data_IF_969392142904
#
_entry.id   IF_969392142904
#
_cell.length_a   1.000
_cell.length_b   1.000
_cell.length_c   1.000
_cell.angle_alpha   90.00
_cell.angle_beta   90.00
_cell.angle_gamma   90.00
#
_symmetry.space_group_name_H-M   'P 1'
#
loop_
_entity.id
_entity.type
_entity.pdbx_description
1 polymer ?
#
# COMPACT_ATOMS: atom_id res chain seq x y z
N UNK A 1 0.17 40.93 -5.28
CA UNK A 1 0.15 39.86 -3.57
C UNK A 1 1.99 40.05 -2.64
N UNK A 2 1.52 40.31 -1.79
CA UNK A 2 3.06 40.21 -1.14
C UNK A 2 3.60 38.91 -0.64
N UNK A 3 4.29 38.39 -1.70
CA UNK A 3 5.22 37.13 -1.10
C UNK A 3 6.09 37.47 0.32
N UNK A 4 4.92 37.16 1.44
CA UNK A 4 5.60 36.68 2.74
C UNK A 4 6.77 35.96 3.03
N UNK A 5 7.79 36.27 2.62
CA UNK A 5 9.04 35.57 3.07
C UNK A 5 9.45 34.97 4.48
N UNK A 6 8.88 33.78 4.48
CA UNK A 6 8.78 33.21 5.92
C UNK A 6 9.95 32.51 6.19
N UNK A 7 10.48 33.77 6.88
CA UNK A 7 11.98 33.36 7.54
C UNK A 7 12.05 32.16 8.21
N UNK A 8 12.80 31.08 7.88
CA UNK A 8 12.98 29.84 8.17
C UNK A 8 13.20 30.14 9.67
N UNK A 9 13.06 29.86 10.91
CA UNK A 9 13.56 29.59 12.54
C UNK A 9 13.76 28.51 12.64
N UNK A 10 15.35 28.70 12.76
CA UNK A 10 16.53 27.41 13.14
C UNK A 10 15.83 27.00 14.26
N UNK A 11 15.81 25.82 14.64
CA UNK A 11 15.77 25.38 15.90
C UNK A 11 16.96 25.09 16.35
N UNK A 12 17.52 25.03 17.39
CA UNK A 12 19.16 25.05 17.72
C UNK A 12 19.05 23.74 18.67
N UNK A 13 18.75 22.28 17.42
CA UNK A 13 19.19 21.11 18.05
C UNK A 13 20.57 20.93 18.96
N UNK A 14 21.43 21.42 18.80
CA UNK A 14 22.65 21.46 19.14
C UNK A 14 23.08 21.52 20.99
N UNK A 15 21.78 22.37 21.47
CA UNK A 15 21.15 22.67 22.43
C UNK A 15 20.72 21.51 23.28
N UNK A 16 20.17 20.38 22.74
CA UNK A 16 19.38 19.09 22.94
C UNK A 16 20.39 18.18 23.07
N UNK A 17 21.48 18.08 22.38
CA UNK A 17 22.04 16.60 22.25
C UNK A 17 21.91 15.44 23.26
N UNK A 18 20.56 15.27 24.73
CA UNK A 18 20.07 14.46 25.28
C UNK A 18 18.77 14.17 24.91
N UNK A 19 18.87 14.82 24.36
CA UNK A 19 16.81 14.96 24.00
C UNK A 19 16.63 13.58 23.35
N UNK A 20 15.95 12.74 23.56
CA UNK A 20 15.51 11.31 23.08
C UNK A 20 14.66 11.16 22.10
N UNK A 21 13.23 12.39 22.81
CA UNK A 21 11.83 12.36 22.16
C UNK A 21 11.65 13.78 21.79
N UNK A 22 11.59 14.21 20.12
CA UNK A 22 11.32 15.65 19.95
C UNK A 22 10.75 15.87 19.08
N UNK A 23 9.40 16.35 19.63
CA UNK A 23 8.17 17.14 18.81
C UNK A 23 8.00 18.41 18.37
N UNK A 24 8.03 18.51 17.16
CA UNK A 24 8.22 19.57 16.51
C UNK A 24 6.73 20.05 15.54
N UNK A 25 5.97 21.68 16.06
CA UNK A 25 4.44 21.55 15.62
C UNK A 25 4.23 22.97 14.95
N UNK A 26 4.08 22.93 13.60
CA UNK A 26 4.02 24.14 13.15
C UNK A 26 5.15 24.63 12.83
N UNK A 27 6.34 24.32 12.71
CA UNK A 27 7.92 24.56 12.38
C UNK A 27 8.33 24.87 11.53
N UNK A 28 8.60 25.70 10.40
CA UNK A 28 9.49 25.97 9.43
C UNK A 28 10.60 26.00 9.45
N UNK A 29 11.88 24.65 9.87
CA UNK A 29 12.71 24.88 10.79
C UNK A 29 14.00 24.40 9.66
N UNK A 30 14.98 25.60 10.19
CA UNK A 30 16.30 25.00 9.43
C UNK A 30 16.94 24.03 10.57
N UNK A 31 17.85 23.23 10.41
CA UNK A 31 18.53 22.57 11.64
C UNK A 31 20.12 22.84 11.77
N UNK A 32 20.40 23.02 12.84
CA UNK A 32 22.13 23.68 13.03
C UNK A 32 22.38 22.04 13.62
N UNK A 33 22.04 20.88 13.69
CA UNK A 33 22.26 19.60 14.63
C UNK A 33 23.90 19.50 14.21
N UNK A 34 24.24 19.22 15.45
CA UNK A 34 25.97 18.32 15.67
C UNK A 34 25.47 17.40 16.38
N UNK A 35 25.23 16.56 16.44
CA UNK A 35 25.15 14.98 17.46
C UNK A 35 23.79 14.87 17.77
N UNK A 36 23.31 13.96 17.44
CA UNK A 36 21.64 13.80 17.82
C UNK A 36 22.08 12.11 18.49
N UNK A 37 22.72 11.76 18.69
CA UNK A 37 23.39 10.32 19.11
C UNK A 37 22.42 9.31 20.00
N UNK A 38 21.52 10.67 20.75
CA UNK A 38 20.34 9.73 21.92
C UNK A 38 19.07 9.96 21.12
N UNK A 39 18.58 10.35 20.06
CA UNK A 39 17.34 11.04 19.32
C UNK A 39 16.89 9.61 18.83
N UNK A 40 15.91 9.25 19.05
CA UNK A 40 15.35 8.04 19.08
C UNK A 40 13.93 8.17 18.26
N UNK A 41 12.85 9.32 18.98
CA UNK A 41 12.08 9.67 18.26
C UNK A 41 11.71 11.36 17.85
N UNK A 42 11.57 11.23 16.49
CA UNK A 42 11.18 12.89 16.23
C UNK A 42 10.12 12.53 15.50
N UNK A 43 8.86 13.75 15.71
CA UNK A 43 7.95 14.16 15.09
C UNK A 43 7.72 15.57 14.85
N UNK A 44 7.53 15.58 13.53
CA UNK A 44 7.23 16.97 13.04
C UNK A 44 5.83 16.99 12.94
N UNK A 45 4.84 17.81 13.11
CA UNK A 45 3.34 18.05 12.66
C UNK A 45 3.27 18.98 12.42
N UNK A 46 3.31 19.79 10.73
CA UNK A 46 2.91 20.63 10.47
C UNK A 46 2.15 20.76 9.27
N UNK A 47 1.10 19.96 10.10
CA UNK A 47 -0.46 19.72 9.52
C UNK A 47 -1.06 21.34 8.80
N UNK A 48 -0.92 22.29 9.22
CA UNK A 48 -1.14 23.79 9.26
C UNK A 48 -0.32 24.49 8.28
N UNK A 49 1.03 23.60 7.82
CA UNK A 49 1.82 24.72 7.13
C UNK A 49 2.79 23.62 6.16
N UNK A 50 3.46 24.30 5.68
CA UNK A 50 4.51 23.39 5.13
C UNK A 50 5.51 22.43 5.90
N UNK A 51 6.20 21.29 5.08
CA UNK A 51 7.26 20.68 5.55
C UNK A 51 8.40 21.64 5.59
N UNK A 52 9.62 21.20 6.55
CA UNK A 52 11.06 21.63 6.55
C UNK A 52 11.43 21.09 4.77
N UNK A 53 12.39 21.87 4.31
CA UNK A 53 13.01 21.65 3.23
C UNK A 53 13.52 19.68 3.03
N UNK A 54 13.69 18.95 2.34
CA UNK A 54 14.33 17.63 2.61
C UNK A 54 15.50 17.69 3.15
N UNK A 55 16.42 18.69 2.45
CA UNK A 55 17.68 18.54 2.67
C UNK A 55 18.15 18.69 4.01
N UNK A 56 17.31 19.70 4.69
CA UNK A 56 17.61 19.51 6.34
C UNK A 56 16.84 18.96 6.94
N UNK A 57 15.89 18.37 6.78
CA UNK A 57 15.51 16.66 7.56
C UNK A 57 16.73 15.79 6.73
N UNK A 58 17.44 15.65 5.85
CA UNK A 58 18.36 14.89 5.47
C UNK A 58 19.44 14.94 6.57
N UNK A 59 19.60 16.02 6.88
CA UNK A 59 21.04 16.52 7.70
C UNK A 59 20.64 16.25 9.42
N UNK A 60 19.15 16.30 9.81
CA UNK A 60 19.32 15.95 10.75
C UNK A 60 19.12 13.99 10.69
N UNK A 61 18.21 13.62 9.86
CA UNK A 61 18.79 12.34 10.17
C UNK A 61 20.28 11.64 10.07
N UNK A 62 21.09 12.34 9.54
CA UNK A 62 22.37 12.07 9.30
C UNK A 62 23.15 12.36 11.02
N UNK A 63 22.32 12.63 11.46
CA UNK A 63 23.20 13.28 13.08
C UNK A 63 22.58 12.39 13.61
N UNK A 64 21.42 11.90 13.89
CA UNK A 64 20.64 10.76 14.71
C UNK A 64 20.33 9.66 14.65
N UNK A 65 21.40 8.60 14.34
CA UNK A 65 21.73 7.37 14.45
C UNK A 65 21.04 6.36 15.64
N UNK A 66 20.55 6.76 16.15
CA UNK A 66 19.74 5.74 17.43
C UNK A 66 18.27 5.98 17.16
N UNK A 67 18.15 6.70 16.00
CA UNK A 67 16.45 6.73 15.31
C UNK A 67 15.66 5.54 15.01
N UNK A 68 14.33 5.39 16.00
CA UNK A 68 13.88 4.49 15.55
C UNK A 68 12.47 4.54 15.65
N UNK A 69 11.68 5.68 15.20
CA UNK A 69 10.89 6.28 14.87
C UNK A 69 10.74 7.57 14.28
N UNK A 70 10.37 7.81 13.41
CA UNK A 70 10.15 8.82 12.32
C UNK A 70 8.24 9.62 12.08
N UNK A 71 8.06 10.27 12.55
CA UNK A 71 6.59 10.90 11.81
C UNK A 71 7.34 12.41 11.30
N UNK A 72 6.53 12.66 10.20
CA UNK A 72 6.39 13.99 9.55
C UNK A 72 4.68 13.75 8.65
N UNK A 73 4.31 15.02 9.27
CA UNK A 73 2.93 15.66 8.54
C UNK A 73 3.04 16.89 8.13
N UNK A 74 2.39 17.05 6.80
CA UNK A 74 2.51 18.30 6.57
C UNK A 74 2.50 18.80 5.23
N UNK A 75 3.17 19.97 4.24
CA UNK A 75 2.25 20.17 2.65
C UNK A 75 4.24 19.93 2.47
N UNK A 76 4.25 19.37 1.46
CA UNK A 76 5.51 19.47 0.57
C UNK A 76 5.51 20.93 -0.50
N UNK A 77 6.49 21.73 0.35
CA UNK A 77 6.95 22.88 -0.46
C UNK A 77 7.59 22.42 -2.03
N UNK A 78 7.92 22.81 -3.13
CA UNK A 78 8.33 22.86 -4.23
C UNK A 78 9.65 22.64 -3.75
N UNK A 79 10.49 21.66 -3.99
CA UNK A 79 12.15 21.92 -3.58
C UNK A 79 12.70 22.34 -5.28
N UNK A 80 13.69 23.24 -4.77
CA UNK A 80 14.21 23.55 -6.27
C UNK A 80 14.82 22.00 -7.03
N UNK A 81 14.71 21.89 -8.67
CA UNK A 81 15.41 20.75 -9.16
C UNK A 81 16.82 20.62 -8.70
N UNK A 82 17.72 21.95 -8.64
CA UNK A 82 18.93 21.57 -8.39
C UNK A 82 19.38 21.29 -6.68
N UNK A 83 18.75 21.26 -5.87
CA UNK A 83 18.70 20.57 -4.76
C UNK A 83 18.26 19.18 -4.43
N UNK A 84 17.51 18.85 -4.99
CA UNK A 84 17.01 17.38 -5.45
C UNK A 84 17.83 16.53 -5.77
N UNK A 85 18.52 17.01 -7.14
CA UNK A 85 19.65 16.56 -8.04
C UNK A 85 21.25 16.34 -6.77
N UNK A 86 20.97 17.30 -6.02
CA UNK A 86 22.82 17.38 -5.36
C UNK A 86 22.19 15.99 -4.44
N UNK A 87 20.84 16.44 -3.83
CA UNK A 87 20.77 15.41 -2.49
C UNK A 87 20.56 13.60 -3.41
N UNK A 88 20.41 13.59 -4.57
CA UNK A 88 20.60 12.45 -5.67
C UNK A 88 21.63 11.80 -5.30
N UNK A 89 22.57 13.17 -6.08
CA UNK A 89 23.70 12.50 -6.24
C UNK A 89 24.58 12.48 -5.02
N UNK A 90 24.32 12.84 -3.56
CA UNK A 90 25.24 12.54 -2.65
C UNK A 90 24.44 11.09 -1.97
N UNK A 91 25.29 10.73 -0.81
CA UNK A 91 25.73 9.39 0.24
C UNK A 91 24.23 8.81 0.33
N UNK A 92 23.50 8.10 0.25
CA UNK A 92 22.14 7.51 0.80
C UNK A 92 22.40 7.10 2.10
N UNK A 93 21.41 7.53 2.96
CA UNK A 93 21.42 8.01 4.64
C UNK A 93 20.67 6.64 5.00
N UNK A 94 21.79 5.83 5.51
CA UNK A 94 21.37 4.59 6.20
C UNK A 94 20.75 4.50 7.80
N UNK A 95 19.28 4.61 7.94
CA UNK A 95 18.90 4.59 9.12
C UNK A 95 18.83 3.20 9.58
N UNK A 96 19.06 2.46 10.33
CA UNK A 96 19.72 1.04 10.57
C UNK A 96 18.94 0.63 11.37
N UNK A 97 18.29 1.58 12.34
CA UNK A 97 17.80 1.59 13.72
C UNK A 97 16.20 1.75 13.57
N UNK A 98 15.89 2.57 12.60
CA UNK A 98 14.01 2.89 12.23
C UNK A 98 13.46 2.16 12.07
N UNK A 99 12.69 2.05 13.08
CA UNK A 99 11.82 0.30 12.91
C UNK A 99 10.30 1.44 12.45
N UNK A 100 9.69 2.28 12.96
CA UNK A 100 8.79 3.20 12.36
C UNK A 100 8.80 4.27 11.54
N UNK A 101 7.75 4.26 10.60
CA UNK A 101 8.16 5.93 9.72
C UNK A 101 6.28 5.81 9.18
N UNK A 102 6.25 6.82 9.80
CA UNK A 102 4.93 7.75 9.63
C UNK A 102 4.83 8.75 8.84
N UNK A 103 4.73 9.11 7.02
CA UNK A 103 4.89 10.29 6.42
C UNK A 103 3.16 10.23 5.46
N UNK A 104 2.90 11.57 5.89
CA UNK A 104 1.73 11.90 5.69
C UNK A 104 1.66 13.65 5.00
N UNK A 105 2.07 13.67 3.51
CA UNK A 105 2.87 14.86 2.98
C UNK A 105 2.23 13.86 1.55
N UNK A 106 2.49 14.86 0.29
CA UNK A 106 2.40 14.75 -1.04
C UNK A 106 3.61 13.83 -1.78
N UNK A 107 2.67 12.63 -2.60
CA UNK A 107 3.78 11.80 -3.40
C UNK A 107 5.68 12.18 -3.33
N UNK A 108 5.44 13.10 -4.36
CA UNK A 108 7.04 13.85 -4.66
C UNK A 108 7.45 14.12 -3.03
N UNK A 109 7.52 14.05 -2.18
CA UNK A 109 8.27 14.24 -0.85
C UNK A 109 8.25 12.92 -0.62
N UNK A 110 7.52 11.77 -0.33
CA UNK A 110 7.86 10.73 -0.28
C UNK A 110 8.68 9.97 -1.19
N UNK A 111 8.49 10.17 -2.54
CA UNK A 111 9.41 9.69 -3.58
C UNK A 111 10.86 9.86 -3.27
N UNK A 112 10.96 11.36 -3.18
CA UNK A 112 12.59 12.17 -3.03
C UNK A 112 13.12 11.44 -1.57
N UNK A 113 12.13 11.72 -0.50
CA UNK A 113 12.75 10.93 0.64
C UNK A 113 13.26 9.18 0.58
N UNK A 114 12.55 8.63 -0.22
CA UNK A 114 13.45 7.63 -0.15
C UNK A 114 14.12 7.49 -1.69
N UNK A 115 14.27 8.45 -2.38
CA UNK A 115 15.07 7.87 -3.20
C UNK A 115 17.18 8.22 -2.38
N UNK A 116 16.63 8.87 -1.17
CA UNK A 116 18.12 9.21 -0.17
C UNK A 116 17.93 8.35 0.73
N UNK A 117 17.18 7.84 1.55
CA UNK A 117 17.03 7.21 2.88
C UNK A 117 16.77 6.15 2.69
N UNK A 118 17.57 4.91 2.78
CA UNK A 118 17.59 3.49 3.12
C UNK A 118 16.81 2.90 4.43
N UNK A 119 16.07 1.84 4.90
CA UNK A 119 15.32 1.77 5.98
C UNK A 119 15.78 -0.12 6.09
N UNK A 120 15.81 -0.45 7.77
CA UNK A 120 15.56 -2.00 7.28
C UNK A 120 14.68 -2.50 6.76
N UNK A 121 15.04 -4.01 6.74
CA UNK A 121 13.75 -4.84 6.11
C UNK A 121 12.60 -4.98 7.06
N UNK A 122 13.27 -5.01 8.54
CA UNK A 122 11.86 -4.85 9.84
C UNK A 122 11.51 -3.46 9.86
N UNK A 123 11.31 -2.28 8.75
CA UNK A 123 10.88 -1.27 8.92
C UNK A 123 9.33 -1.72 9.11
N UNK A 124 8.50 -0.67 9.60
CA UNK A 124 7.03 -0.31 9.31
C UNK A 124 6.56 0.78 9.26
N UNK A 125 6.66 0.88 7.39
CA UNK A 125 6.38 2.14 7.03
C UNK A 125 4.49 2.36 6.78
N UNK A 126 4.33 3.55 7.10
CA UNK A 126 2.89 3.84 6.92
C UNK A 126 2.87 5.53 5.66
N UNK A 127 2.20 5.24 4.87
CA UNK A 127 2.00 6.60 3.81
C UNK A 127 1.37 7.23 3.92
N UNK A 128 0.54 8.73 4.44
CA UNK A 128 -0.32 8.57 3.73
C UNK A 128 -0.17 9.76 3.06
N UNK A 129 -0.39 9.52 1.72
CA UNK A 129 0.06 10.19 0.13
C UNK A 129 -1.08 11.20 -0.23
N UNK A 130 -1.19 12.30 -0.03
CA UNK A 130 -2.04 13.57 -0.54
C UNK A 130 -1.75 13.80 -2.32
N UNK A 131 -2.80 14.02 -2.68
CA UNK A 131 -2.73 15.04 -3.80
C UNK A 131 -1.69 16.27 -3.83
N UNK A 132 -1.25 17.07 -4.65
CA UNK A 132 -0.60 18.02 -4.88
C UNK A 132 -1.82 19.25 -4.01
N UNK A 133 -1.62 20.37 -3.39
CA UNK A 133 -2.45 21.36 -3.65
C UNK A 133 -2.46 22.34 -4.84
N UNK A 134 -3.92 22.25 -5.10
CA UNK A 134 -4.05 23.30 -6.17
C UNK A 134 -4.39 22.12 -7.42
N UNK A 135 -4.32 20.87 -7.94
CA UNK A 135 -5.10 19.77 -8.44
C UNK A 135 -6.33 20.13 -8.54
N UNK A 136 -6.84 20.78 -8.80
CA UNK A 136 -8.53 21.30 -9.43
C UNK A 136 -9.23 19.97 -10.33
N UNK A 137 -8.23 19.02 -10.78
CA UNK A 137 -8.63 17.99 -11.75
C UNK A 137 -10.06 17.25 -11.08
N UNK A 138 -11.33 17.37 -11.55
CA UNK A 138 -11.95 16.17 -11.38
C UNK A 138 -11.78 15.19 -11.20
N UNK A 139 -10.67 14.62 -12.04
CA UNK A 139 -10.33 13.09 -11.87
C UNK A 139 -9.48 12.63 -11.10
N UNK A 140 -10.43 11.90 -10.04
CA UNK A 140 -10.34 10.47 -9.04
C UNK A 140 -9.13 10.03 -8.77
N UNK A 141 -7.54 9.88 -8.94
CA UNK A 141 -6.68 8.86 -8.66
C UNK A 141 -5.56 9.65 -8.03
N UNK A 142 -4.95 9.22 -6.88
CA UNK A 142 -3.51 9.35 -6.72
C UNK A 142 -2.63 8.25 -7.21
N UNK A 143 -1.83 8.76 -8.47
CA UNK A 143 -0.96 8.18 -9.07
C UNK A 143 -0.36 7.84 -7.85
N UNK A 144 -0.50 6.34 -7.38
CA UNK A 144 0.75 5.66 -6.08
C UNK A 144 1.88 5.25 -6.76
N UNK A 145 2.06 5.21 -7.75
CA UNK A 145 3.35 5.18 -8.69
C UNK A 145 4.54 6.44 -8.19
N UNK A 146 3.54 7.41 -8.14
CA UNK A 146 4.39 9.42 -7.84
C UNK A 146 5.23 9.15 -6.47
N UNK A 147 4.67 8.29 -5.13
CA UNK A 147 4.96 8.06 -4.16
C UNK A 147 6.38 6.93 -4.03
N UNK A 148 6.32 6.42 -4.84
CA UNK A 148 7.72 5.73 -4.88
C UNK A 148 8.90 5.74 -5.25
N UNK A 149 10.04 5.36 -4.80
CA UNK A 149 11.38 6.10 -5.76
C UNK A 149 12.12 5.15 -7.12
N UNK A 150 12.31 5.67 -7.77
CA UNK A 150 12.68 5.14 -8.84
C UNK A 150 13.23 3.86 -8.71
N UNK A 151 12.96 2.35 -9.54
CA UNK A 151 13.29 1.27 -10.13
C UNK A 151 14.43 0.57 -8.99
N UNK A 152 15.74 1.41 -9.16
CA UNK A 152 17.35 1.33 -9.07
C UNK A 152 17.27 1.35 -7.36
N UNK A 153 16.51 2.49 -7.14
CA UNK A 153 16.54 2.72 -5.82
C UNK A 153 15.49 2.11 -4.53
N UNK A 154 14.77 0.91 -5.54
CA UNK A 154 13.56 0.40 -4.33
C UNK A 154 14.05 -0.62 -3.44
N UNK A 155 15.87 -0.71 -3.62
CA UNK A 155 16.52 -1.40 -2.22
C UNK A 155 16.28 -0.41 -1.19
N UNK A 156 16.37 0.68 -1.20
CA UNK A 156 15.95 1.19 0.43
C UNK A 156 14.70 1.35 0.80
N UNK A 157 13.59 1.04 0.31
CA UNK A 157 12.65 0.35 1.38
C UNK A 157 13.08 -1.16 1.51
N UNK A 158 13.69 -1.44 2.67
CA UNK A 158 14.21 -2.76 3.30
C UNK A 158 12.86 -4.20 3.16
N UNK A 159 11.88 -3.05 3.43
CA UNK A 159 10.82 -4.03 3.64
C UNK A 159 10.20 -4.31 2.67
N UNK A 160 9.92 -3.94 1.37
CA UNK A 160 9.56 -4.89 0.26
C UNK A 160 10.85 -5.49 -0.67
N UNK A 161 11.67 -5.94 0.20
CA UNK A 161 12.24 -6.95 -0.57
C UNK A 161 11.94 -8.45 -0.78
N UNK A 162 11.33 -8.81 0.24
CA UNK A 162 10.63 -9.78 0.70
C UNK A 162 9.40 -10.35 0.82
N UNK A 163 8.77 -8.95 -0.09
CA UNK A 163 6.71 -9.08 0.28
C UNK A 163 6.37 -10.23 -0.79
N UNK A 164 5.78 -11.08 0.23
CA UNK A 164 5.04 -12.07 -0.20
C UNK A 164 3.32 -11.65 0.00
N UNK A 165 2.94 -11.45 1.14
CA UNK A 165 1.43 -10.85 0.89
C UNK A 165 0.98 -9.28 0.98
N UNK A 166 0.46 -9.06 -0.13
CA UNK A 166 -0.17 -8.03 -0.62
C UNK A 166 -2.17 -8.01 0.36
N UNK A 167 -1.82 -7.17 0.58
CA UNK A 167 -3.44 -6.55 1.27
C UNK A 167 -3.89 -5.35 0.91
N UNK A 168 -5.28 -5.45 0.35
CA UNK A 168 -5.83 -4.29 -0.19
C UNK A 168 -7.69 -4.43 0.81
N UNK A 169 -7.69 -3.30 1.19
CA UNK A 169 -8.83 -2.83 2.05
C UNK A 169 -9.66 -1.59 1.42
N UNK A 170 -11.11 -1.90 1.63
CA UNK A 170 -11.67 -1.33 0.90
C UNK A 170 -12.84 -0.61 1.71
N UNK A 171 -12.41 -0.65 2.68
CA UNK A 171 -13.79 -0.56 4.09
C UNK A 171 -14.44 1.11 4.23
N UNK A 172 -15.28 1.26 3.35
CA UNK A 172 -16.09 2.85 3.72
C UNK A 172 -15.92 2.96 5.56
N UNK A 173 -15.53 4.10 5.93
CA UNK A 173 -15.58 5.06 7.13
C UNK A 173 -14.09 4.34 7.88
N UNK A 174 -13.47 3.81 7.18
CA UNK A 174 -11.58 3.44 7.11
C UNK A 174 -11.56 3.99 6.03
N UNK A 175 -9.67 4.71 6.38
CA UNK A 175 -9.00 4.65 5.10
C UNK A 175 -8.85 3.81 4.07
N UNK A 176 -9.26 3.69 2.49
CA UNK A 176 -8.83 2.47 2.12
C UNK A 176 -6.94 2.52 1.93
N UNK A 177 -6.72 0.96 1.86
CA UNK A 177 -5.40 1.41 1.96
C UNK A 177 -4.50 -0.25 1.36
N UNK A 178 -3.64 -0.12 0.82
CA UNK A 178 -3.06 -0.67 0.04
C UNK A 178 -1.64 -1.29 1.20
N UNK A 179 -1.46 -2.65 1.69
CA UNK A 179 -0.37 -3.46 2.93
C UNK A 179 0.65 -4.13 1.65
N UNK A 180 1.04 -4.08 1.85
CA UNK A 180 2.56 -5.14 1.45
C UNK A 180 3.36 -5.48 3.15
N UNK A 181 3.21 -6.87 2.95
CA UNK A 181 3.59 -7.27 4.46
C UNK A 181 4.97 -8.53 4.09
N UNK A 182 5.96 -8.31 4.52
CA UNK A 182 6.80 -9.45 4.44
C UNK A 182 6.98 -10.24 5.65
N UNK A 183 6.49 -11.72 5.77
CA UNK A 183 6.60 -12.70 6.41
C UNK A 183 7.44 -13.01 6.88
N UNK A 184 8.68 -13.02 6.55
CA UNK A 184 10.01 -13.34 6.97
C UNK A 184 11.04 -12.30 8.10
N UNK A 185 10.58 -10.81 7.67
CA UNK A 185 11.31 -10.14 8.74
C UNK A 185 9.73 -9.09 9.13
N UNK A 186 8.97 -9.03 9.16
CA UNK A 186 7.88 -8.97 9.89
C UNK A 186 7.91 -7.30 9.45
N UNK A 187 8.41 -6.80 8.31
CA UNK A 187 8.68 -5.52 8.35
C UNK A 187 7.29 -5.31 6.97
N UNK A 188 6.68 -4.07 7.06
CA UNK A 188 5.22 -3.78 6.08
C UNK A 188 5.61 -2.26 5.25
N UNK A 189 5.13 -2.44 4.17
CA UNK A 189 4.37 -1.11 3.96
C UNK A 189 3.21 -0.84 3.82
N UNK A 190 2.32 0.36 4.66
CA UNK A 190 0.94 0.57 4.55
C UNK A 190 0.82 2.03 3.39
N UNK A 191 0.18 2.07 2.89
CA UNK A 191 -0.48 3.61 1.86
C UNK A 191 -1.40 3.44 1.75
N UNK A 192 -1.74 5.05 2.23
CA UNK A 192 -3.47 5.39 2.46
C UNK A 192 -3.51 6.49 1.46
N UNK A 193 -3.70 5.93 0.52
CA UNK A 193 -4.18 7.30 -0.52
C UNK A 193 -5.47 8.38 -0.04
N UNK A 194 -5.01 9.07 -0.08
CA UNK A 194 -6.01 9.77 0.55
C UNK A 194 -6.76 10.74 -0.71
N UNK A 195 -8.10 9.95 -0.11
CA UNK A 195 -9.26 9.94 -1.19
C UNK A 195 -9.66 11.37 -0.66
N UNK A 196 -10.23 12.31 -1.76
CA UNK A 196 -11.45 12.99 -1.04
C UNK A 196 -12.80 12.13 -0.26
N UNK A 197 -13.47 13.27 0.56
CA UNK A 197 -14.64 12.39 1.24
C UNK A 197 -15.26 11.80 0.01
N UNK A 198 -15.08 10.29 -0.20
CA UNK A 198 -16.05 9.51 -1.23
C UNK A 198 -16.58 7.78 -0.99
N UNK A 199 -16.98 7.97 0.22
CA UNK A 199 -17.70 6.97 0.49
C UNK A 199 -18.84 6.34 -0.19
N UNK A 200 -19.12 6.87 -1.32
CA UNK A 200 -20.38 6.42 -1.86
C UNK A 200 -20.53 6.31 -3.40
N UNK A 201 -19.31 6.43 -4.51
CA UNK A 201 -19.09 6.31 -5.67
C UNK A 201 -17.95 5.28 -6.15
N UNK A 202 -18.90 4.05 -6.78
CA UNK A 202 -18.40 2.71 -7.11
C UNK A 202 -17.05 3.07 -7.88
N UNK A 203 -17.48 4.38 -8.68
CA UNK A 203 -16.02 4.81 -9.64
C UNK A 203 -14.67 4.60 -9.27
N UNK A 204 -14.56 5.58 -7.65
CA UNK A 204 -13.41 5.89 -7.28
C UNK A 204 -12.81 4.59 -6.36
N UNK A 205 -13.41 3.59 -6.23
CA UNK A 205 -13.05 2.57 -6.12
C UNK A 205 -12.48 1.75 -7.23
N UNK A 206 -12.76 1.66 -8.42
CA UNK A 206 -12.05 1.10 -9.17
C UNK A 206 -11.10 1.81 -9.82
N UNK A 207 -10.85 3.39 -9.57
CA UNK A 207 -9.73 4.36 -9.66
C UNK A 207 -8.69 3.85 -8.72
N UNK A 208 -9.22 3.53 -7.17
CA UNK A 208 -8.24 3.40 -6.92
C UNK A 208 -7.62 1.68 -7.00
N UNK A 209 -8.27 0.67 -7.47
CA UNK A 209 -7.97 -0.65 -7.72
C UNK A 209 -6.37 -0.63 -9.17
N UNK A 210 -7.16 0.47 -9.77
CA UNK A 210 -6.35 1.30 -11.32
C UNK A 210 -4.73 1.44 -10.47
N UNK A 211 -4.95 2.61 -9.47
CA UNK A 211 -3.60 3.35 -8.78
C UNK A 211 -3.11 1.77 -7.83
N UNK A 212 -3.55 1.10 -7.31
CA UNK A 212 -2.62 -0.47 -6.84
C UNK A 212 -2.25 -1.15 -8.09
N UNK A 213 -2.63 -1.35 -8.95
CA UNK A 213 -2.33 -1.83 -10.16
C UNK A 213 -0.97 -1.22 -10.75
N UNK A 214 -0.96 -0.23 -10.68
CA UNK A 214 0.00 0.88 -11.16
C UNK A 214 1.13 0.99 -10.13
N UNK A 215 1.01 0.19 -9.08
CA UNK A 215 1.69 0.33 -8.06
C UNK A 215 2.44 -0.72 -8.08
N UNK A 216 1.75 -2.33 -7.71
CA UNK A 216 2.43 -3.20 -8.38
C UNK A 216 3.17 -3.69 -9.46
N UNK A 217 2.71 -3.19 -10.48
CA UNK A 217 3.71 -3.12 -11.45
C UNK A 217 5.10 -2.15 -11.62
N UNK A 218 4.76 -0.95 -11.00
CA UNK A 218 6.08 0.02 -10.62
C UNK A 218 6.77 -0.26 -9.44
N UNK A 219 6.22 -1.64 -8.43
CA UNK A 219 7.56 -1.73 -7.32
C UNK A 219 7.88 -2.85 -7.79
N UNK A 220 8.15 -3.70 -8.66
CA UNK A 220 8.30 -4.94 -9.16
C UNK A 220 8.44 -6.07 -8.69
N UNK A 221 7.41 -6.09 -7.25
CA UNK A 221 6.90 -7.11 -6.37
C UNK A 221 5.79 -8.26 -6.65
N UNK A 222 5.54 -7.84 -8.16
CA UNK A 222 4.84 -8.93 -8.96
C UNK A 222 5.17 -10.76 -9.08
N UNK A 223 6.15 -10.57 -8.46
CA UNK A 223 7.25 -12.41 -8.57
C UNK A 223 6.96 -12.54 -7.47
N UNK A 224 6.82 -11.96 -6.25
CA UNK A 224 7.33 -12.01 -4.74
C UNK A 224 5.92 -12.80 -4.00
N UNK A 225 4.88 -11.99 -4.45
CA UNK A 225 3.41 -11.92 -4.45
C UNK A 225 2.66 -13.09 -4.44
N UNK A 226 2.28 -13.77 -3.24
CA UNK A 226 1.80 -15.16 -3.25
C UNK A 226 0.79 -15.42 -2.60
N UNK A 227 0.30 -14.45 -1.93
CA UNK A 227 -1.32 -14.23 -1.14
C UNK A 227 -1.33 -12.86 -1.16
N UNK A 228 -2.80 -12.61 -2.00
CA UNK A 228 -3.96 -11.39 -1.91
C UNK A 228 -4.97 -11.33 -0.90
N UNK A 229 -5.23 -10.68 -0.32
CA UNK A 229 -6.04 -10.61 0.94
C UNK A 229 -6.76 -9.29 0.23
N UNK A 230 -8.17 -9.42 -0.09
CA UNK A 230 -9.15 -8.44 -0.50
C UNK A 230 -10.75 -8.32 0.41
N UNK A 231 -10.53 -6.76 0.63
CA UNK A 231 -11.64 -6.66 1.91
C UNK A 231 -12.91 -5.66 1.88
N UNK A 232 -13.48 -6.36 1.43
CA UNK A 232 -14.77 -5.18 0.97
C UNK A 232 -15.56 -4.39 1.82
N UNK A 233 -16.44 -2.82 1.85
CA UNK A 233 -17.00 -2.42 2.64
C UNK A 233 -18.53 -3.10 2.95
N UNK A 234 -18.78 -2.58 4.05
CA UNK A 234 -20.39 -3.15 4.29
C UNK A 234 -21.62 -2.66 3.58
N UNK A 235 -21.08 -2.04 2.02
CA UNK A 235 -22.14 -1.81 1.18
C UNK A 235 -21.70 -2.38 0.00
N UNK A 236 -20.68 -3.44 -0.01
CA UNK A 236 -20.82 -4.09 -0.94
C UNK A 236 -19.96 -3.26 -2.35
N UNK A 237 -19.62 -2.51 -2.23
CA UNK A 237 -18.84 -2.46 -3.55
C UNK A 237 -17.74 -3.37 -4.68
N UNK A 238 -16.93 -4.26 -3.97
CA UNK A 238 -15.96 -5.17 -4.49
C UNK A 238 -16.63 -5.49 -5.65
N UNK A 239 -18.49 -5.59 -5.33
CA UNK A 239 -19.54 -6.58 -6.22
C UNK A 239 -19.48 -5.50 -7.78
N UNK A 240 -18.69 -4.60 -7.85
CA UNK A 240 -19.05 -3.66 -8.99
C UNK A 240 -17.83 -2.97 -9.43
N UNK A 241 -16.69 -4.00 -8.68
CA UNK A 241 -15.43 -3.66 -9.76
C UNK A 241 -14.77 -5.01 -10.26
N UNK A 242 -13.99 -4.03 -11.46
CA UNK A 242 -13.26 -4.58 -12.21
C UNK A 242 -12.10 -5.17 -11.71
N UNK A 243 -11.60 -6.48 -11.10
CA UNK A 243 -10.52 -7.06 -10.64
C UNK A 243 -9.13 -7.72 -11.70
N UNK A 244 -9.62 -7.76 -12.60
CA UNK A 244 -9.40 -8.65 -14.03
C UNK A 244 -7.69 -8.18 -13.54
N UNK A 245 -8.10 -6.81 -13.99
CA UNK A 245 -6.43 -6.13 -14.39
C UNK A 245 -5.49 -6.34 -12.82
N UNK A 246 -5.73 -6.22 -11.59
CA UNK A 246 -5.42 -6.50 -10.55
C UNK A 246 -4.92 -8.26 -10.71
N UNK A 247 -5.84 -8.98 -10.51
CA UNK A 247 -4.72 -10.37 -11.11
C UNK A 247 -4.10 -10.34 -12.13
N UNK A 248 -4.00 -10.14 -12.61
CA UNK A 248 -2.83 -10.02 -14.00
C UNK A 248 -1.69 -9.15 -13.62
N UNK A 249 -1.91 -8.53 -12.45
CA UNK A 249 -0.67 -7.99 -12.00
C UNK A 249 0.32 -8.64 -11.00
N UNK A 250 -0.59 -10.02 -10.47
CA UNK A 250 0.01 -10.70 -9.38
C UNK A 250 -0.18 -12.21 -9.88
N UNK A 251 0.59 -12.79 -11.03
CA UNK A 251 0.59 -13.69 -11.51
C UNK A 251 0.96 -15.00 -11.11
N UNK A 252 1.67 -14.91 -10.06
CA UNK A 252 1.96 -15.68 -8.74
C UNK A 252 1.23 -15.72 -7.65
N UNK A 253 0.23 -15.41 -7.84
CA UNK A 253 -1.04 -15.35 -6.97
C UNK A 253 -1.19 -17.39 -6.44
N UNK A 254 -1.02 -17.54 -5.09
CA UNK A 254 -0.88 -18.74 -4.69
C UNK A 254 -2.34 -19.32 -3.69
N UNK A 255 -2.75 -17.78 -2.80
CA UNK A 255 -3.81 -17.89 -1.88
C UNK A 255 -3.96 -16.70 -2.17
N UNK A 256 -5.91 -16.72 -2.25
CA UNK A 256 -6.58 -15.48 -2.39
C UNK A 256 -7.23 -15.56 -0.91
N UNK A 257 -7.53 -15.00 -0.30
CA UNK A 257 -8.28 -14.38 1.24
C UNK A 257 -9.48 -13.22 0.86
N UNK A 258 -10.46 -13.55 0.55
CA UNK A 258 -11.71 -12.24 0.16
C UNK A 258 -12.61 -12.32 1.71
N UNK A 259 -12.56 -11.34 2.23
CA UNK A 259 -13.54 -10.92 3.23
C UNK A 259 -14.77 -9.69 2.75
N UNK A 260 -16.08 -10.40 2.45
CA UNK A 260 -16.93 -9.89 1.28
C UNK A 260 -18.46 -10.55 1.17
N UNK A 261 -18.95 -10.11 1.37
CA UNK A 261 -20.59 -10.61 1.12
C UNK A 261 -20.73 -11.04 -0.03
N UNK A 262 -20.36 -10.54 -1.10
CA UNK A 262 -20.74 -10.76 -2.59
C UNK A 262 -19.16 -10.69 -3.40
N UNK A 263 -19.60 -12.01 -4.14
CA UNK A 263 -18.06 -12.20 -4.75
C UNK A 263 -17.90 -12.60 -6.07
N UNK A 264 -19.29 -12.59 -6.30
CA UNK A 264 -19.18 -12.32 -8.14
C UNK A 264 -18.32 -11.48 -8.93
N UNK A 265 -18.25 -10.40 -8.67
CA UNK A 265 -17.11 -9.60 -9.37
C UNK A 265 -15.28 -10.37 -9.30
N UNK A 266 -15.03 -11.05 -7.85
CA UNK A 266 -14.10 -12.16 -7.79
C UNK A 266 -13.93 -13.10 -8.42
N UNK A 267 -15.15 -13.73 -8.43
CA UNK A 267 -15.12 -14.98 -9.31
C UNK A 267 -14.87 -14.81 -10.63
N UNK A 268 -16.00 -14.20 -11.27
CA UNK A 268 -15.50 -13.38 -12.43
C UNK A 268 -14.43 -13.05 -13.40
N UNK A 269 -13.90 -12.16 -11.77
CA UNK A 269 -12.36 -11.78 -12.71
C UNK A 269 -11.16 -12.95 -12.72
N UNK A 270 -11.75 -13.73 -11.64
CA UNK A 270 -10.53 -14.92 -12.24
C UNK A 270 -11.13 -15.88 -13.51
N UNK A 271 -11.75 -15.62 -14.08
CA UNK A 271 -12.43 -16.18 -15.56
C UNK A 271 -11.91 -14.76 -16.79
N UNK A 272 -11.06 -14.89 -16.95
CA UNK A 272 -10.80 -13.78 -18.55
C UNK A 272 -11.49 -14.02 -19.74
N UNK A 273 -12.11 -13.69 -19.86
CA UNK A 273 -12.66 -13.87 -21.91
C UNK A 273 -11.46 -12.78 -22.19
N UNK A 274 -10.69 -13.23 -23.06
CA UNK A 274 -9.74 -12.68 -23.97
C UNK A 274 -9.37 -13.55 -25.58
N UNK A 275 -9.30 -12.26 -26.65
CA UNK A 275 -9.44 -13.31 -27.67
C UNK A 275 -11.10 -14.29 -28.22
N UNK A 276 -12.17 -14.14 -27.09
CA UNK A 276 -12.86 -15.38 -27.93
C UNK A 276 -12.77 -16.82 -27.01
N UNK A 277 -11.61 -16.90 -26.03
CA UNK A 277 -11.48 -17.48 -25.33
C UNK A 277 -11.65 -17.12 -24.07
N UNK A 278 -11.94 -18.12 -23.20
CA UNK A 278 -11.56 -17.99 -21.67
C UNK A 278 -10.22 -18.37 -21.27
N UNK A 279 -9.79 -17.44 -20.34
CA UNK A 279 -8.14 -17.42 -19.66
C UNK A 279 -8.51 -17.38 -18.49
N UNK A 280 -7.89 -18.28 -18.10
CA UNK A 280 -7.68 -18.33 -16.46
C UNK A 280 -6.31 -17.36 -16.11
N UNK A 281 -7.08 -16.25 -14.74
CA UNK A 281 -5.92 -15.48 -14.17
C UNK A 281 -5.30 -16.00 -13.42
N UNK A 282 -4.25 -15.77 -12.80
CA UNK A 282 -3.34 -16.49 -11.84
C UNK A 282 -3.60 -18.01 -11.58
N UNK A 283 -2.87 -18.45 -12.62
CA UNK A 283 -2.63 -20.30 -13.18
C UNK A 283 -2.24 -21.07 -11.89
N UNK A 284 -1.29 -20.29 -10.67
CA UNK A 284 -0.55 -20.70 -9.55
C UNK A 284 -1.95 -21.04 -8.15
N UNK A 285 -3.42 -20.49 -8.59
CA UNK A 285 -3.73 -20.21 -7.21
C UNK A 285 -4.65 -21.36 -7.05
N UNK A 286 -3.75 -21.63 -5.63
CA UNK A 286 -4.41 -23.07 -5.42
C UNK A 286 -5.44 -22.96 -3.61
N UNK A 287 -5.75 -22.28 -3.29
CA UNK A 287 -6.51 -22.04 -2.25
C UNK A 287 -7.47 -20.19 -2.41
N UNK A 288 -8.51 -20.61 -2.15
CA UNK A 288 -9.55 -19.48 -1.67
C UNK A 288 -10.24 -19.61 -0.51
N UNK A 289 -10.06 -18.45 0.41
CA UNK A 289 -10.79 -18.52 1.55
C UNK A 289 -11.60 -17.19 1.64
N UNK A 290 -13.07 -17.32 1.98
CA UNK A 290 -14.28 -16.90 2.13
C UNK A 290 -14.40 -16.43 3.54
N UNK A 291 -14.52 -15.07 3.83
CA UNK A 291 -15.45 -14.66 4.46
C UNK A 291 -16.38 -14.00 4.93
N UNK A 292 -16.97 -14.30 5.84
CA UNK A 292 -17.91 -12.60 5.71
C UNK A 292 -19.35 -13.23 4.38
N UNK A 293 -19.20 -14.07 3.65
CA UNK A 293 -19.53 -14.27 2.79
C UNK A 293 -21.05 -14.69 3.12
N UNK A 294 -21.90 -14.08 2.31
CA UNK A 294 -23.57 -15.10 2.31
C UNK A 294 -23.53 -16.38 1.48
N UNK A 295 -23.68 -17.37 1.40
CA UNK A 295 -23.53 -18.45 0.51
C UNK A 295 -25.59 -18.76 0.52
N UNK A 296 -25.58 -18.77 -0.79
CA UNK A 296 -27.07 -19.12 -1.47
C UNK A 296 -26.75 -19.84 -3.13
N UNK A 297 -27.89 -20.05 -3.56
CA UNK A 297 -27.59 -21.14 -4.28
C UNK A 297 -26.79 -20.51 -6.06
N UNK A 298 -27.18 -19.35 -6.12
CA UNK A 298 -26.25 -18.41 -7.29
C UNK A 298 -24.92 -18.40 -6.85
N UNK A 299 -24.29 -17.77 -5.62
CA UNK A 299 -23.17 -17.87 -5.41
C UNK A 299 -23.04 -19.50 -5.16
N UNK A 300 -22.61 -20.52 -5.11
CA UNK A 300 -22.92 -22.19 -5.25
C UNK A 300 -22.50 -22.15 -6.39
N UNK A 301 -23.56 -21.86 -7.83
CA UNK A 301 -23.31 -21.93 -9.04
C UNK A 301 -21.96 -21.16 -9.57
N UNK A 302 -21.76 -19.66 -8.86
CA UNK A 302 -20.74 -19.41 -9.39
C UNK A 302 -19.52 -20.23 -9.26
N UNK A 303 -19.31 -20.64 -8.01
CA UNK A 303 -18.35 -20.99 -7.24
C UNK A 303 -17.56 -21.66 -8.36
N UNK A 304 -18.82 -22.81 -8.30
CA UNK A 304 -18.78 -24.36 -9.35
C UNK A 304 -18.02 -24.54 -10.76
N UNK A 305 -18.54 -23.41 -11.45
CA UNK A 305 -18.71 -22.42 -12.54
C UNK A 305 -17.08 -22.31 -12.09
N UNK A 306 -16.52 -21.23 -11.89
CA UNK A 306 -15.32 -20.91 -11.18
C UNK A 306 -14.40 -22.51 -11.71
N UNK A 307 -14.38 -23.21 -10.95
CA UNK A 307 -13.68 -24.21 -10.60
C UNK A 307 -13.46 -25.27 -11.52
N UNK A 308 -14.34 -25.49 -12.28
CA UNK A 308 -14.91 -26.10 -13.38
C UNK A 308 -13.66 -25.70 -15.10
N UNK A 309 -13.90 -24.10 -15.30
CA UNK A 309 -13.59 -23.60 -16.12
C UNK A 309 -11.92 -23.65 -15.68
N UNK A 310 -11.36 -23.41 -14.11
CA UNK A 310 -9.89 -23.39 -14.26
C UNK A 310 -9.88 -24.81 -14.34
N UNK A 311 -10.44 -26.04 -13.77
CA UNK A 311 -10.04 -27.39 -13.90
C UNK A 311 -9.56 -27.96 -15.60
N UNK A 312 -10.65 -27.47 -16.54
CA UNK A 312 -10.48 -27.52 -17.62
C UNK A 312 -9.15 -26.60 -18.18
N UNK A 313 -8.89 -26.03 -17.90
CA UNK A 313 -7.91 -24.88 -18.24
C UNK A 313 -6.33 -25.69 -17.56
N UNK A 314 -6.41 -26.45 -16.60
CA UNK A 314 -5.18 -27.28 -16.28
C UNK A 314 -4.82 -26.08 -14.96
N UNK A 315 -5.83 -25.70 -14.10
CA UNK A 315 -5.36 -24.77 -13.10
C UNK A 315 -6.01 -25.06 -11.75
N UNK A 316 -5.74 -25.93 -11.01
CA UNK A 316 -6.82 -26.16 -9.88
C UNK A 316 -6.74 -25.51 -8.55
N UNK A 317 -7.95 -25.20 -7.93
CA UNK A 317 -7.80 -24.97 -6.27
C UNK A 317 -8.49 -25.96 -5.95
N UNK A 318 -7.71 -26.14 -5.25
CA UNK A 318 -7.25 -27.47 -4.25
C UNK A 318 -8.51 -27.01 -2.58
N UNK A 319 -7.79 -26.21 -2.20
CA UNK A 319 -8.73 -25.61 -0.79
C UNK A 319 -9.89 -24.72 -1.26
N UNK A 320 -10.81 -25.13 -0.47
CA UNK A 320 -12.11 -23.57 -0.48
C UNK A 320 -12.76 -23.77 1.13
N UNK A 321 -11.87 -22.92 1.76
CA UNK A 321 -12.52 -22.36 2.92
C UNK A 321 -13.53 -21.30 3.29
N UNK A 322 -14.63 -21.61 3.57
CA UNK A 322 -15.71 -21.40 3.80
C UNK A 322 -16.02 -21.31 5.92
N UNK A 323 -15.10 -21.89 6.50
CA UNK A 323 -15.45 -21.92 7.89
C UNK A 323 -15.58 -20.54 8.46
N UNK A 324 -15.59 -19.39 7.66
CA UNK A 324 -16.03 -18.00 8.35
C UNK A 324 -17.13 -17.10 7.59
N UNK A 325 -17.96 -17.88 6.71
CA UNK A 325 -18.74 -17.41 6.01
C UNK A 325 -20.28 -17.76 6.80
N UNK A 326 -21.87 -16.90 6.48
CA UNK A 326 -22.14 -16.69 7.09
C UNK A 326 -23.04 -18.53 6.75
N UNK A 327 -23.40 -18.74 7.82
CA UNK A 327 -24.35 -20.31 7.63
C UNK A 327 -24.66 -20.96 6.53
N UNK A 328 -24.16 -22.01 5.83
CA UNK A 328 -24.21 -22.36 4.43
C UNK A 328 -25.35 -23.48 4.83
N UNK A 329 -25.88 -23.60 3.86
CA UNK A 329 -26.87 -25.37 4.16
C UNK A 329 -26.07 -26.45 3.50
N UNK A 330 -26.80 -27.65 4.22
CA UNK A 330 -25.72 -28.83 3.97
C UNK A 330 -25.96 -29.09 2.74
N UNK A 331 -27.31 -28.98 1.90
CA UNK A 331 -27.23 -29.23 0.20
C UNK A 331 -26.02 -28.65 -0.69
N UNK A 332 -26.12 -27.14 0.03
CA UNK A 332 -24.86 -26.60 -1.20
C UNK A 332 -23.23 -26.62 -0.55
N UNK A 333 -22.88 -26.97 0.60
CA UNK A 333 -21.99 -27.65 1.31
C UNK A 333 -21.48 -28.89 0.65
N UNK A 334 -22.43 -29.78 0.20
CA UNK A 334 -22.22 -30.59 -0.30
C UNK A 334 -21.79 -30.32 -1.69
N UNK A 335 -22.32 -29.64 -3.02
CA UNK A 335 -22.42 -29.47 -4.26
C UNK A 335 -21.11 -28.92 -3.82
N UNK A 336 -20.48 -27.84 -3.08
CA UNK A 336 -19.18 -27.01 -2.94
C UNK A 336 -17.79 -28.38 -2.94
N UNK A 337 -18.04 -29.30 -2.09
CA UNK A 337 -17.41 -30.36 -1.46
C UNK A 337 -16.84 -31.37 -2.54
N UNK A 338 -17.92 -31.58 -3.47
CA UNK A 338 -18.06 -32.63 -4.56
C UNK A 338 -17.10 -31.57 -5.78
N UNK A 339 -17.52 -30.15 -6.21
CA UNK A 339 -16.77 -29.44 -6.88
C UNK A 339 -15.06 -29.61 -6.01
N UNK A 340 -14.90 -29.78 -5.30
CA UNK A 340 -13.05 -29.45 -4.66
C UNK A 340 -12.59 -30.67 -5.18
N UNK A 341 -13.21 -31.50 -4.09
CA UNK A 341 -12.70 -33.30 -4.74
C UNK A 341 -12.29 -33.75 -6.18
N UNK A 342 -13.30 -33.07 -7.18
CA UNK A 342 -13.00 -33.45 -8.57
C UNK A 342 -11.75 -32.58 -9.08
N UNK A 343 -11.10 -31.91 -8.12
CA UNK A 343 -10.04 -30.76 -8.80
C UNK A 343 -8.55 -31.66 -8.03
N UNK A 344 -8.98 -32.85 -6.98
CA UNK A 344 -7.81 -33.04 -6.39
C UNK A 344 -7.32 -34.77 -7.47
N UNK A 345 -8.09 -35.02 -8.72
CA UNK A 345 -7.59 -36.29 -9.55
C UNK A 345 -6.60 -36.11 -10.85
#
# INVERSE_FOLDING_TARGET
>A
MLTSMQTQSTFPFAHFGSAALVHLTDTNIAFNSLNLANLMVLTIDNSRSSLPNLMNLISVLREAPALGSLTVTGRCMSDPAEELDILRNDQVVPLQNLVKIDLRTEAVFVREFFSVVSVPATSQIHLHVRKPAGSDEVDTGLNLEDAFPDENRFHHLGCLKSTKILTLTLESGAQPFLLCFDDVTSGSLCIYPALADITRDPTHWQVLIDDCVDAIEHLAIKKGVVTLSLRDDPLGHLSTLNLAFLFNSIPNLRILVVKARHVDSVLDALKLYSQGREVVVCPELVAIRFEDLTVDGDVVTHIVECFETRRDSGSGVRVLDLSAAGGCEAEHLEILERACQQVLV
#
